data_IF_078815573293
#
_entry.id   IF_078815573293
#
_cell.length_a   1.000
_cell.length_b   1.000
_cell.length_c   1.000
_cell.angle_alpha   90.00
_cell.angle_beta   90.00
_cell.angle_gamma   90.00
#
_symmetry.space_group_name_H-M   'P 1'
#
loop_
_entity.id
_entity.type
_entity.pdbx_description
1 polymer ?
#
# COMPACT_ATOMS: atom_id res chain seq x y z
N UNK A 1 -14.80 13.99 19.53
CA UNK A 1 -13.68 13.30 19.49
C UNK A 1 -13.43 12.71 18.25
N UNK A 2 -13.61 11.63 17.62
CA UNK A 2 -13.09 10.50 17.03
C UNK A 2 -14.03 10.75 15.69
N UNK A 3 -14.77 11.25 15.58
CA UNK A 3 -15.76 11.77 14.02
C UNK A 3 -14.38 12.63 13.32
N UNK A 4 -14.24 13.96 13.99
CA UNK A 4 -13.35 14.76 13.30
C UNK A 4 -11.70 14.31 13.53
N UNK A 5 -11.40 13.35 13.98
CA UNK A 5 -10.48 12.89 13.58
C UNK A 5 -10.61 11.78 12.70
N UNK A 6 -11.25 11.26 12.59
CA UNK A 6 -11.45 9.98 11.76
C UNK A 6 -11.69 10.98 10.02
N UNK A 7 -12.55 11.87 9.85
CA UNK A 7 -12.26 12.57 8.84
C UNK A 7 -11.22 13.06 8.75
N UNK A 8 -10.23 14.15 9.44
CA UNK A 8 -9.13 14.52 9.11
C UNK A 8 -8.42 13.62 8.18
N UNK A 9 -8.46 12.14 9.07
CA UNK A 9 -7.08 11.29 8.44
C UNK A 9 -7.69 10.75 7.07
N UNK A 10 -9.33 10.29 7.27
CA UNK A 10 -9.70 9.90 5.35
C UNK A 10 -9.17 11.40 4.49
N UNK A 11 -9.19 12.55 4.83
CA UNK A 11 -8.99 13.72 3.89
C UNK A 11 -7.63 13.84 3.69
N UNK A 12 -6.89 13.57 4.47
CA UNK A 12 -5.36 13.30 4.71
C UNK A 12 -4.91 12.29 3.85
N UNK A 13 -5.60 10.93 3.42
CA UNK A 13 -5.03 10.04 2.86
C UNK A 13 -5.68 9.96 0.98
N UNK A 14 -6.77 10.65 0.98
CA UNK A 14 -7.58 11.59 -0.09
C UNK A 14 -6.54 12.33 -0.57
N UNK A 15 -5.47 12.94 0.08
CA UNK A 15 -4.75 13.78 -0.30
C UNK A 15 -3.31 13.60 -1.11
N UNK A 16 -3.11 12.49 -0.65
CA UNK A 16 -1.85 11.69 -1.01
C UNK A 16 -1.49 11.46 -0.15
N UNK A 17 -0.93 11.55 1.29
CA UNK A 17 -0.79 12.05 2.44
C UNK A 17 -0.26 9.82 2.84
N UNK A 18 0.86 9.72 2.89
CA UNK A 18 0.76 7.85 3.30
C UNK A 18 0.60 8.05 4.95
N UNK A 19 0.21 6.94 5.07
CA UNK A 19 -0.25 6.51 6.47
C UNK A 19 0.70 7.21 7.65
N UNK A 20 2.36 7.34 7.52
CA UNK A 20 3.08 7.48 8.28
C UNK A 20 3.39 8.71 8.88
N UNK A 21 3.61 9.47 8.05
CA UNK A 21 3.00 11.14 8.43
C UNK A 21 1.84 11.82 8.93
N UNK A 22 1.13 10.84 9.06
CA UNK A 22 -0.73 10.82 9.66
C UNK A 22 -0.20 10.84 11.16
N UNK A 23 0.39 9.21 11.30
CA UNK A 23 0.94 8.74 12.26
C UNK A 23 1.68 9.29 13.40
N UNK A 24 2.80 10.34 12.92
CA UNK A 24 3.25 11.15 13.45
C UNK A 24 2.49 12.48 13.95
N UNK A 25 2.06 13.23 13.30
CA UNK A 25 1.22 14.11 12.98
C UNK A 25 0.27 13.94 13.98
N UNK A 26 -0.65 12.81 14.18
CA UNK A 26 -1.31 12.25 15.96
C UNK A 26 -1.15 12.53 16.93
N UNK A 27 0.39 11.73 16.35
CA UNK A 27 1.05 11.40 18.11
C UNK A 27 1.31 12.21 18.60
N UNK A 28 2.29 13.52 17.76
CA UNK A 28 2.26 15.21 17.89
C UNK A 28 1.43 15.48 18.58
N UNK A 29 -0.09 15.20 18.13
CA UNK A 29 -1.41 16.55 18.80
C UNK A 29 -1.50 15.54 20.11
N UNK A 30 -1.23 14.41 19.93
CA UNK A 30 -1.45 13.54 21.57
C UNK A 30 -0.40 14.21 22.71
N UNK A 31 0.69 14.39 22.16
CA UNK A 31 1.63 14.53 22.98
C UNK A 31 1.68 16.47 23.41
N UNK A 32 0.90 17.50 22.40
CA UNK A 32 0.78 18.37 22.61
C UNK A 32 -1.14 18.30 24.07
N UNK A 33 -1.47 17.92 24.01
CA UNK A 33 -2.55 18.15 24.66
C UNK A 33 -2.50 17.36 26.07
N UNK A 34 -1.39 16.52 26.12
CA UNK A 34 -1.15 16.05 27.40
C UNK A 34 0.11 17.18 28.47
N UNK A 35 0.71 18.14 27.35
CA UNK A 35 1.10 19.48 28.21
C UNK A 35 0.64 20.17 28.57
N UNK A 36 -0.11 20.55 28.91
CA UNK A 36 -0.74 21.68 29.93
C UNK A 36 -0.89 20.72 31.30
N UNK A 37 -1.41 18.81 31.02
CA UNK A 37 -1.74 18.75 32.62
C UNK A 37 -0.01 17.93 33.10
N UNK A 38 1.26 17.64 32.31
CA UNK A 38 1.96 17.48 32.81
C UNK A 38 2.68 19.59 33.66
N UNK A 39 2.71 20.18 32.59
CA UNK A 39 3.41 21.42 33.24
C UNK A 39 2.18 22.32 34.65
N UNK A 40 0.80 21.97 34.26
CA UNK A 40 0.62 23.11 35.34
C UNK A 40 0.17 22.47 36.89
N UNK A 41 -0.28 20.59 36.37
CA UNK A 41 0.37 19.96 38.00
C UNK A 41 1.32 19.83 38.47
N UNK A 42 1.48 20.33 39.55
CA UNK A 42 3.25 20.09 40.93
C UNK A 42 2.54 18.53 41.04
N UNK A 43 4.12 17.79 40.79
CA UNK A 43 3.76 16.24 41.54
C UNK A 43 4.99 15.64 41.14
N UNK A 44 5.79 14.72 42.49
CA UNK A 44 7.79 14.05 41.59
C UNK A 44 6.91 13.39 40.16
N UNK A 45 5.93 12.88 40.22
CA UNK A 45 5.72 12.12 38.42
C UNK A 45 5.88 13.29 37.70
N UNK A 46 5.40 14.27 37.76
CA UNK A 46 5.80 15.48 36.62
C UNK A 46 7.04 15.75 36.40
N UNK A 47 7.93 16.05 37.56
CA UNK A 47 9.17 16.25 36.98
C UNK A 47 9.89 15.59 36.28
N UNK A 48 9.75 14.10 35.71
CA UNK A 48 10.36 13.20 35.20
C UNK A 48 9.45 13.08 34.20
N UNK A 49 8.47 13.08 34.33
CA UNK A 49 7.33 13.16 32.54
C UNK A 49 7.72 14.30 31.62
N UNK A 50 7.99 15.64 31.82
CA UNK A 50 8.30 16.77 31.51
C UNK A 50 9.53 16.65 30.22
N UNK A 51 10.94 16.09 30.88
CA UNK A 51 11.64 15.73 30.19
C UNK A 51 11.42 14.68 28.48
N UNK A 52 10.52 13.61 29.42
CA UNK A 52 10.14 12.28 28.37
C UNK A 52 9.08 13.41 27.01
N UNK A 53 8.72 13.75 27.57
CA UNK A 53 7.15 14.09 26.65
C UNK A 53 8.01 15.50 25.53
N UNK A 54 8.85 16.52 25.90
CA UNK A 54 10.03 16.78 25.31
C UNK A 54 10.84 16.04 24.63
N UNK A 55 11.10 15.33 24.54
CA UNK A 55 12.10 14.27 23.67
C UNK A 55 11.53 13.65 22.92
N UNK A 56 10.26 12.97 23.51
CA UNK A 56 9.23 12.54 22.16
C UNK A 56 8.62 13.49 21.40
N UNK A 57 8.25 14.74 21.52
CA UNK A 57 8.13 15.53 20.79
C UNK A 57 8.85 15.93 20.20
N UNK A 58 10.27 16.35 20.05
CA UNK A 58 11.38 16.81 19.30
C UNK A 58 11.51 15.42 18.57
N UNK A 59 11.58 14.50 18.76
CA UNK A 59 11.97 13.09 18.24
C UNK A 59 10.82 13.06 17.31
N UNK A 60 9.72 13.02 17.10
CA UNK A 60 8.34 13.13 16.20
C UNK A 60 8.72 14.25 15.37
N UNK A 61 9.03 15.57 15.75
CA UNK A 61 9.18 16.68 14.53
C UNK A 61 10.62 16.26 13.88
N UNK A 62 11.53 15.80 14.42
CA UNK A 62 12.81 15.12 13.38
C UNK A 62 12.21 14.23 12.64
N UNK A 63 11.81 13.20 13.11
CA UNK A 63 11.45 12.13 12.28
C UNK A 63 10.26 12.83 10.91
N UNK A 64 9.28 14.01 11.10
CA UNK A 64 8.96 14.12 9.91
C UNK A 64 9.60 15.11 8.94
N UNK A 65 10.68 15.85 9.37
CA UNK A 65 11.52 17.20 8.59
C UNK A 65 13.20 15.95 8.00
N UNK A 66 13.16 14.89 8.71
CA UNK A 66 14.40 14.24 8.04
C UNK A 66 14.46 13.69 6.42
N UNK A 67 13.48 13.26 6.67
CA UNK A 67 12.80 11.75 5.76
C UNK A 67 13.41 10.50 6.45
N UNK A 68 13.41 10.75 7.59
CA UNK A 68 13.53 8.73 8.17
C UNK A 68 12.49 8.52 8.01
N UNK A 69 11.15 8.83 8.16
CA UNK A 69 9.80 8.12 7.68
C UNK A 69 10.19 7.57 6.47
N UNK A 70 10.43 7.94 5.49
CA UNK A 70 10.66 6.93 4.33
C UNK A 70 11.40 6.19 4.50
N UNK A 71 12.90 6.06 4.97
CA UNK A 71 13.97 5.06 5.31
C UNK A 71 12.85 3.96 6.28
N UNK A 72 12.53 4.42 6.76
CA UNK A 72 11.72 3.13 8.20
C UNK A 72 10.35 2.86 7.55
N UNK A 73 9.92 3.23 6.56
CA UNK A 73 8.77 2.75 5.73
C UNK A 73 9.37 1.89 4.44
N UNK A 74 10.22 1.91 4.07
CA UNK A 74 10.96 1.02 2.76
C UNK A 74 12.05 0.15 3.54
N UNK A 75 12.14 0.20 4.88
CA UNK A 75 12.78 -0.81 5.70
C UNK A 75 11.69 -1.55 5.75
N UNK A 76 10.50 -1.36 6.51
CA UNK A 76 9.14 -2.11 7.25
C UNK A 76 8.75 -3.34 5.59
N UNK A 77 8.50 -2.22 4.58
CA UNK A 77 8.52 -2.97 3.28
C UNK A 77 8.93 -4.05 2.42
N UNK A 78 10.25 -3.85 2.82
CA UNK A 78 11.61 -4.84 2.78
C UNK A 78 11.21 -6.20 3.59
N UNK A 79 10.67 -6.13 5.03
CA UNK A 79 10.50 -7.03 5.36
C UNK A 79 9.30 -7.30 5.47
N UNK A 80 8.29 -6.99 5.00
CA UNK A 80 7.11 -7.52 4.59
C UNK A 80 7.21 -8.22 3.58
N UNK A 81 7.82 -7.60 2.09
CA UNK A 81 8.05 -8.42 0.73
C UNK A 81 8.61 -9.51 1.27
N UNK A 82 9.89 -9.74 2.16
CA UNK A 82 10.75 -11.19 2.16
C UNK A 82 9.70 -11.90 3.34
N UNK A 83 8.73 -11.74 4.12
CA UNK A 83 8.25 -12.19 4.95
C UNK A 83 7.00 -12.70 3.89
N UNK A 84 6.44 -12.81 2.54
CA UNK A 84 6.07 -12.86 1.83
C UNK A 84 6.47 -13.99 0.96
N UNK A 85 7.15 -13.05 0.23
CA UNK A 85 8.33 -13.99 -1.05
C UNK A 85 9.76 -13.81 -0.74
N UNK A 86 9.85 -14.51 0.10
CA UNK A 86 11.19 -15.12 0.95
C UNK A 86 12.93 -14.82 -0.20
N UNK A 87 12.49 -15.18 -1.49
CA UNK A 87 13.56 -15.27 -2.29
C UNK A 87 13.22 -14.14 -3.32
N UNK A 88 12.31 -12.88 -3.30
CA UNK A 88 12.05 -12.03 -4.12
C UNK A 88 12.68 -11.08 -3.71
N UNK A 89 13.28 -10.11 -4.81
CA UNK A 89 13.79 -9.01 -5.24
C UNK A 89 12.69 -8.06 -4.81
N UNK A 90 12.79 -7.28 -3.24
CA UNK A 90 12.21 -5.89 -3.54
C UNK A 90 12.49 -4.70 -4.34
N UNK A 91 11.45 -4.04 -5.23
CA UNK A 91 12.08 -3.02 -5.92
C UNK A 91 11.56 -1.45 -5.55
N UNK A 92 9.95 -1.61 -4.90
CA UNK A 92 9.51 -0.25 -4.31
C UNK A 92 7.96 -0.83 -4.18
N UNK A 93 7.32 0.42 -3.78
CA UNK A 93 6.15 0.34 -3.37
C UNK A 93 5.38 1.35 -3.82
N UNK A 94 4.33 1.66 -4.28
CA UNK A 94 3.40 2.46 -4.30
C UNK A 94 1.91 2.36 -3.55
N UNK A 95 1.13 3.59 -3.46
CA UNK A 95 0.12 3.70 -2.23
C UNK A 95 -1.27 4.29 -3.40
N UNK A 96 -2.20 3.51 -3.70
CA UNK A 96 -3.60 3.94 -3.67
C UNK A 96 -4.52 4.42 -2.87
N UNK A 97 -5.78 4.96 -2.76
CA UNK A 97 -6.74 4.96 -1.65
C UNK A 97 -6.98 4.10 -1.23
N UNK A 98 -7.40 2.71 -1.72
CA UNK A 98 -7.38 1.15 -1.75
C UNK A 98 -6.32 0.60 -0.92
N UNK A 99 -5.26 0.47 -1.62
CA UNK A 99 -3.98 -0.07 -0.80
C UNK A 99 -2.44 0.56 -1.13
N UNK A 100 -2.28 -0.15 -0.16
CA UNK A 100 -0.65 -0.43 -0.25
C UNK A 100 -0.11 -1.40 -0.95
N UNK A 101 0.95 -1.24 -2.04
CA UNK A 101 1.41 -1.91 -2.87
C UNK A 101 2.75 -2.45 -3.09
N UNK A 102 3.35 -3.29 -2.99
CA UNK A 102 4.52 -3.64 -2.82
C UNK A 102 4.82 -4.29 -4.19
N UNK A 103 5.80 -3.87 -4.92
CA UNK A 103 6.88 -4.48 -6.56
C UNK A 103 7.76 -5.09 -6.34
N UNK A 104 8.09 -5.83 -6.88
CA UNK A 104 9.59 -6.56 -7.41
C UNK A 104 9.57 -7.82 -8.22
N UNK A 105 10.63 -8.44 -8.37
CA UNK A 105 10.81 -9.72 -9.46
C UNK A 105 11.21 -10.89 -7.61
N UNK A 106 10.27 -12.12 -8.40
CA UNK A 106 10.50 -13.23 -7.79
C UNK A 106 10.25 -14.44 -8.94
N UNK A 107 11.04 -15.20 -8.78
CA UNK A 107 11.30 -16.21 -9.92
C UNK A 107 11.29 -16.11 -10.75
N UNK A 108 11.83 -14.83 -11.46
CA UNK A 108 12.09 -14.12 -13.08
C UNK A 108 10.81 -13.69 -13.42
N UNK A 109 9.96 -13.39 -12.22
CA UNK A 109 9.08 -12.44 -12.49
C UNK A 109 8.34 -11.37 -12.16
N UNK A 110 7.87 -10.41 -13.22
CA UNK A 110 7.87 -9.34 -11.81
C UNK A 110 6.62 -9.49 -11.36
N UNK A 111 6.14 -9.11 -9.99
CA UNK A 111 5.10 -8.81 -8.76
C UNK A 111 4.86 -8.33 -8.06
N UNK A 112 3.41 -7.59 -7.93
CA UNK A 112 3.24 -6.91 -7.70
C UNK A 112 2.15 -7.93 -5.83
N UNK A 113 2.39 -7.31 -4.97
CA UNK A 113 1.02 -7.77 -3.62
C UNK A 113 0.64 -6.27 -3.46
N UNK A 114 -0.37 -6.90 -2.99
CA UNK A 114 -1.30 -6.16 -1.65
C UNK A 114 -1.91 -7.10 -0.57
N UNK A 115 -2.18 -6.56 0.61
CA UNK A 115 -2.92 -7.45 1.69
C UNK A 115 -2.14 -8.87 1.84
N UNK A 116 -0.72 -8.46 1.94
CA UNK A 116 -0.28 -10.39 1.86
C UNK A 116 -0.66 -11.05 1.09
N UNK A 117 -0.81 -10.80 -0.46
CA UNK A 117 -1.11 -11.78 -1.61
C UNK A 117 -0.35 -11.41 -2.82
N UNK A 118 -0.44 -12.04 -3.53
CA UNK A 118 -0.03 -11.74 -4.83
C UNK A 118 -1.34 -10.88 -5.72
N UNK A 119 -1.20 -9.53 -6.09
CA UNK A 119 -1.94 -8.87 -6.87
C UNK A 119 -1.75 -9.27 -8.67
N UNK A 120 -0.72 -8.49 -8.97
CA UNK A 120 -0.39 -9.23 -10.42
C UNK A 120 1.18 -9.89 -10.22
N UNK A 121 1.57 -10.81 -11.10
CA UNK A 121 2.74 -11.53 -11.88
C UNK A 121 2.81 -11.00 -13.64
N UNK A 122 3.40 -10.88 -13.49
CA UNK A 122 4.09 -10.83 -14.98
C UNK A 122 5.28 -11.28 -15.40
N UNK A 123 5.29 -12.51 -16.41
CA UNK A 123 3.81 -12.91 -17.48
C UNK A 123 2.91 -13.58 -17.13
N UNK A 124 3.35 -14.01 -16.40
CA UNK A 124 2.10 -15.30 -15.29
C UNK A 124 1.82 -16.27 -16.27
N UNK A 125 2.57 -16.78 -16.90
CA UNK A 125 2.23 -17.35 -18.71
C UNK A 125 1.59 -18.97 -18.10
N UNK A 126 1.53 -19.21 -17.06
CA UNK A 126 1.06 -20.72 -17.34
C UNK A 126 -0.64 -20.12 -16.57
N UNK A 127 -0.93 -19.53 -15.68
CA UNK A 127 -2.08 -19.63 -15.05
C UNK A 127 -2.79 -18.54 -16.12
N UNK A 128 -2.50 -17.57 -17.30
CA UNK A 128 -3.36 -16.98 -17.68
C UNK A 128 -3.08 -17.67 -18.85
N UNK A 129 -2.90 -18.53 -19.02
CA UNK A 129 -2.74 -19.39 -20.76
C UNK A 129 -3.59 -20.42 -20.11
N UNK A 130 -3.89 -21.01 -19.40
CA UNK A 130 -4.83 -22.13 -18.65
C UNK A 130 -6.25 -21.41 -18.82
N UNK A 131 -6.42 -20.11 -18.02
CA UNK A 131 -7.55 -19.33 -17.72
C UNK A 131 -7.92 -19.12 -19.32
N UNK A 132 -7.62 -18.52 -20.10
CA UNK A 132 -7.88 -18.25 -21.36
C UNK A 132 -8.18 -18.86 -22.50
N UNK A 133 -7.32 -20.48 -22.24
CA UNK A 133 -7.73 -21.21 -22.99
C UNK A 133 -9.20 -21.80 -22.98
N UNK A 134 -8.80 -22.34 -21.30
CA UNK A 134 -10.54 -22.58 -20.71
C UNK A 134 -11.63 -21.59 -21.17
N UNK A 135 -11.28 -20.64 -21.28
CA UNK A 135 -12.33 -19.60 -21.81
C UNK A 135 -12.92 -19.70 -23.46
N UNK A 136 -11.61 -19.60 -24.42
CA UNK A 136 -12.00 -19.97 -25.62
C UNK A 136 -12.48 -21.39 -25.94
N UNK A 137 -12.20 -22.22 -25.19
CA UNK A 137 -12.69 -23.37 -25.39
C UNK A 137 -14.12 -23.36 -25.57
N UNK A 138 -14.59 -22.40 -24.56
CA UNK A 138 -16.36 -23.14 -24.60
C UNK A 138 -17.23 -21.85 -24.92
N UNK A 139 -16.21 -20.57 -25.53
CA UNK A 139 -16.47 -19.44 -26.39
C UNK A 139 -16.05 -19.08 -27.67
N UNK A 140 -15.66 -20.64 -28.34
CA UNK A 140 -14.91 -20.22 -29.77
C UNK A 140 -14.70 -19.21 -30.61
N UNK A 141 -15.71 -18.51 -30.40
CA UNK A 141 -16.52 -16.87 -31.44
C UNK A 141 -16.22 -16.13 -30.72
N UNK A 142 -15.66 -16.01 -29.91
CA UNK A 142 -15.52 -14.97 -28.74
C UNK A 142 -14.71 -13.72 -29.38
N UNK A 143 -14.79 -12.70 -29.59
CA UNK A 143 -14.73 -11.21 -30.45
C UNK A 143 -14.13 -10.10 -29.51
N UNK A 144 -15.39 -10.31 -28.36
CA UNK A 144 -14.91 -9.40 -27.41
C UNK A 144 -14.61 -9.74 -26.01
N UNK A 145 -13.93 -9.98 -25.08
CA UNK A 145 -13.77 -9.90 -23.43
C UNK A 145 -13.72 -8.92 -22.94
N UNK A 146 -14.39 -9.38 -21.58
CA UNK A 146 -14.12 -8.41 -20.15
C UNK A 146 -13.78 -8.97 -18.93
N UNK A 147 -12.81 -8.67 -19.15
CA UNK A 147 -11.79 -9.49 -17.47
C UNK A 147 -12.22 -8.23 -16.33
N UNK A 148 -12.63 -9.11 -15.25
CA UNK A 148 -13.22 -8.63 -14.19
C UNK A 148 -12.18 -8.44 -13.11
N UNK A 149 -11.45 -7.85 -12.15
CA UNK A 149 -10.86 -8.85 -11.08
C UNK A 149 -9.50 -7.72 -10.85
N UNK A 150 -8.97 -7.72 -9.64
CA UNK A 150 -7.69 -7.50 -9.31
C UNK A 150 -6.73 -7.81 -10.41
N UNK A 151 -5.44 -7.31 -10.33
CA UNK A 151 -4.48 -7.60 -11.14
C UNK A 151 -4.32 -8.99 -12.29
N UNK A 152 -5.53 -8.39 -13.46
CA UNK A 152 -5.65 -9.40 -14.58
C UNK A 152 -5.59 -9.01 -16.03
N UNK A 153 -3.72 -8.42 -15.31
CA UNK A 153 -3.42 -7.27 -16.77
C UNK A 153 -2.51 -8.78 -17.35
N UNK A 154 -2.09 -9.96 -16.98
CA UNK A 154 -1.69 -10.91 -17.69
C UNK A 154 -2.51 -12.17 -18.41
N UNK A 155 -3.74 -11.69 -18.12
CA UNK A 155 -5.09 -12.45 -18.80
C UNK A 155 -5.32 -12.17 -19.69
N UNK A 156 -5.13 -10.08 -19.58
CA UNK A 156 -5.64 -9.69 -20.54
C UNK A 156 -4.36 -9.44 -21.74
N UNK A 157 -3.32 -9.44 -21.97
CA UNK A 157 -2.00 -9.45 -22.74
C UNK A 157 -2.47 -11.09 -23.36
N UNK A 158 -2.94 -12.39 -22.31
CA UNK A 158 -3.28 -13.10 -23.50
C UNK A 158 -4.14 -13.68 -23.94
N UNK A 159 -5.09 -12.70 -23.79
CA UNK A 159 -6.52 -12.37 -24.71
C UNK A 159 -5.54 -11.75 -26.46
N UNK A 160 -5.32 -10.75 -26.00
CA UNK A 160 -4.61 -10.45 -26.90
C UNK A 160 -3.62 -11.14 -27.96
N UNK A 161 -3.03 -11.93 -27.78
CA UNK A 161 -2.18 -12.53 -28.60
C UNK A 161 -3.13 -13.44 -29.69
N UNK A 162 -4.05 -13.79 -29.44
CA UNK A 162 -5.59 -14.72 -30.56
C UNK A 162 -5.89 -13.51 -31.20
N UNK A 163 -6.02 -13.60 -32.49
CA UNK A 163 -6.55 -12.57 -33.49
C UNK A 163 -7.82 -12.53 -33.63
N UNK A 164 -8.90 -13.36 -33.12
CA UNK A 164 -10.31 -13.86 -33.05
C UNK A 164 -10.46 -12.33 -31.86
N UNK A 165 -9.63 -12.23 -31.04
CA UNK A 165 -10.01 -11.43 -29.73
C UNK A 165 -9.95 -9.87 -30.19
N UNK A 166 -10.95 -8.81 -30.84
CA UNK A 166 -10.62 -7.15 -31.00
C UNK A 166 -10.61 -6.88 -29.98
N UNK A 167 -11.71 -7.02 -29.09
CA UNK A 167 -11.77 -6.23 -27.90
C UNK A 167 -11.53 -6.93 -26.29
N UNK A 168 -10.63 -6.26 -25.74
CA UNK A 168 -10.45 -6.87 -24.19
C UNK A 168 -10.90 -5.51 -23.47
N UNK A 169 -11.65 -5.65 -22.47
CA UNK A 169 -11.98 -4.65 -21.47
C UNK A 169 -11.25 -5.16 -20.36
N UNK A 170 -10.68 -4.61 -19.19
CA UNK A 170 -10.18 -4.83 -18.20
C UNK A 170 -10.76 -3.84 -16.98
N UNK A 171 -11.97 -4.30 -15.99
CA UNK A 171 -11.85 -3.77 -15.15
C UNK A 171 -11.21 -4.15 -13.62
N UNK A 172 -10.83 -3.26 -13.46
CA UNK A 172 -10.35 -3.34 -11.61
C UNK A 172 -10.75 -2.86 -10.54
N UNK A 173 -10.75 -3.31 -9.24
CA UNK A 173 -11.32 -3.05 -8.21
C UNK A 173 -10.78 -1.96 -7.63
N UNK A 174 -9.30 -1.75 -7.84
CA UNK A 174 -8.86 -0.01 -7.61
C UNK A 174 -8.52 0.50 -8.75
N UNK A 175 -9.47 1.88 -9.32
CA UNK A 175 -9.28 2.17 -9.93
C UNK A 175 -8.38 3.59 -10.59
N UNK A 176 -7.40 3.14 -9.53
CA UNK A 176 -5.79 4.14 -9.28
C UNK A 176 -4.40 2.91 -9.63
N UNK A 177 -5.07 1.55 -9.68
CA UNK A 177 -3.87 0.82 -9.97
C UNK A 177 -3.42 1.44 -11.39
N UNK A 178 -1.80 0.72 -11.77
CA UNK A 178 -1.27 1.93 -12.88
C UNK A 178 -1.28 1.01 -13.82
#
# INVERSE_FOLDING_TARGET
>A
GSFIGALTVTLLLFAGYTEEPIFLVATFIVLLSVLPHVFFKSGFINRFSRPIILVLMAFAVLMLFTGYSQKWNNYNNRIEWRNYLNQGKYEGSFFTPQAKYLYGTYRGEFVVTAWNSTYEALPNTEVSSRIVGEYLSQNPKAEKVLVIGPGSFSICRTFNKFSQIKEVVWLDTDPDYP
#
